data_IF_452148237489
#
_entry.id   IF_452148237489
#
_cell.length_a   1.000
_cell.length_b   1.000
_cell.length_c   1.000
_cell.angle_alpha   90.00
_cell.angle_beta   90.00
_cell.angle_gamma   90.00
#
_symmetry.space_group_name_H-M   'P 1'
#
loop_
_entity.id
_entity.type
_entity.pdbx_description
1 polymer ?
#
# COMPACT_ATOMS: atom_id res chain seq x y z
N UNK A 1 55.04 7.19 32.70
CA UNK A 1 54.77 7.16 31.53
C UNK A 1 53.12 6.33 31.12
N UNK A 2 52.06 7.30 30.52
CA UNK A 2 50.72 6.99 30.68
C UNK A 2 50.00 6.18 29.33
N UNK A 3 49.73 4.88 29.54
CA UNK A 3 49.45 4.99 28.01
C UNK A 3 48.02 4.81 27.96
N UNK A 4 47.65 5.93 27.26
CA UNK A 4 46.22 6.48 26.81
C UNK A 4 45.70 5.50 25.88
N UNK A 5 44.93 4.47 26.36
CA UNK A 5 44.01 3.41 25.60
C UNK A 5 42.83 4.37 24.91
N UNK A 6 43.30 5.15 23.44
CA UNK A 6 42.19 5.29 22.64
C UNK A 6 41.28 3.94 22.37
N UNK A 7 40.54 3.47 22.99
CA UNK A 7 38.67 2.66 22.79
C UNK A 7 38.42 3.26 21.98
N UNK A 8 39.19 3.29 20.22
CA UNK A 8 37.84 3.70 19.30
C UNK A 8 36.84 2.53 19.46
N UNK A 9 35.82 3.33 19.58
CA UNK A 9 34.36 2.35 19.49
C UNK A 9 34.38 2.93 18.07
N UNK A 10 34.34 1.37 17.61
CA UNK A 10 34.30 0.50 16.15
C UNK A 10 32.64 0.45 16.16
N UNK A 11 32.15 1.76 15.46
CA UNK A 11 30.49 1.35 15.14
C UNK A 11 30.56 0.57 14.44
N UNK A 12 29.76 -0.84 14.45
CA UNK A 12 29.53 -1.51 13.76
C UNK A 12 28.52 -0.93 12.52
N UNK A 13 29.05 -1.15 10.69
CA UNK A 13 28.46 -0.21 10.23
C UNK A 13 27.02 -1.02 10.06
N UNK A 14 26.15 -0.16 9.60
CA UNK A 14 24.70 -0.80 9.23
C UNK A 14 24.11 -1.80 8.21
N UNK A 15 23.78 -2.34 8.56
CA UNK A 15 23.51 -3.63 7.29
C UNK A 15 22.24 -2.98 6.82
N UNK A 16 21.88 -2.33 5.48
CA UNK A 16 20.15 -2.14 4.89
C UNK A 16 20.18 -2.75 3.50
N UNK A 17 19.00 -3.69 3.92
CA UNK A 17 18.24 -4.14 2.71
C UNK A 17 17.28 -3.43 2.65
N UNK A 18 17.14 -3.69 0.79
CA UNK A 18 16.29 -3.15 0.20
C UNK A 18 15.23 -4.03 -0.67
N UNK A 19 14.36 -4.64 -0.75
CA UNK A 19 13.49 -5.48 -1.42
C UNK A 19 13.51 -5.73 -2.64
N UNK A 20 13.36 -4.44 -3.43
CA UNK A 20 13.66 -4.65 -4.78
C UNK A 20 14.35 -3.57 -5.48
N UNK A 21 15.24 -3.73 -6.13
CA UNK A 21 16.17 -3.04 -6.55
C UNK A 21 15.31 -2.86 -8.35
N UNK A 22 14.89 -2.95 -8.83
CA UNK A 22 13.80 -2.45 -9.77
C UNK A 22 12.35 -3.26 -10.03
N UNK A 23 11.90 -2.22 -8.74
CA UNK A 23 10.84 -2.30 -8.83
C UNK A 23 9.65 -1.54 -10.12
N UNK A 24 8.17 -2.05 -10.26
CA UNK A 24 7.63 -1.96 -10.93
C UNK A 24 6.93 -0.67 -11.12
N UNK A 25 5.84 0.10 -11.31
CA UNK A 25 4.89 0.73 -11.33
C UNK A 25 3.85 -0.04 -10.44
N UNK A 26 3.63 0.62 -9.49
CA UNK A 26 2.22 -0.31 -8.47
C UNK A 26 2.92 -1.33 -7.33
N UNK A 27 4.17 -1.47 -7.38
CA UNK A 27 5.07 -1.83 -6.62
C UNK A 27 5.45 -1.58 -5.54
N UNK A 28 5.37 -2.34 -3.67
CA UNK A 28 5.88 -1.74 -2.68
C UNK A 28 7.63 -2.35 -2.54
N UNK A 29 8.71 -0.97 -2.09
CA UNK A 29 9.88 -1.52 -1.71
C UNK A 29 9.68 -1.87 -0.64
N UNK A 30 10.31 -2.62 0.26
CA UNK A 30 10.47 -2.61 1.51
C UNK A 30 11.50 -2.28 2.26
N UNK A 31 11.90 -1.76 3.00
CA UNK A 31 13.24 -1.06 3.27
C UNK A 31 13.68 -1.61 5.01
N UNK A 32 14.68 -2.51 4.97
CA UNK A 32 15.18 -2.49 6.76
C UNK A 32 16.57 -1.81 6.89
N UNK A 33 16.90 -1.65 8.15
CA UNK A 33 17.96 -1.16 8.59
C UNK A 33 18.19 -1.59 9.84
N UNK A 34 18.94 -2.12 10.18
CA UNK A 34 19.89 -3.20 11.01
C UNK A 34 21.02 -2.10 11.80
N UNK A 35 21.05 -1.50 12.71
CA UNK A 35 22.00 -0.04 13.03
C UNK A 35 21.72 -0.38 14.69
N UNK A 36 22.63 0.28 15.07
CA UNK A 36 23.10 0.64 16.71
C UNK A 36 22.18 1.96 17.13
N UNK A 37 21.74 3.07 16.05
CA UNK A 37 21.74 3.92 16.03
C UNK A 37 20.57 3.98 16.21
N UNK A 38 19.87 5.30 17.26
CA UNK A 38 18.42 5.40 17.68
C UNK A 38 17.71 6.09 16.75
N UNK A 39 17.87 6.94 15.60
CA UNK A 39 17.50 7.80 14.60
C UNK A 39 18.09 6.78 12.98
N UNK A 40 17.05 6.63 12.23
CA UNK A 40 16.95 6.32 11.05
C UNK A 40 16.11 7.08 10.28
N UNK A 41 16.48 7.83 8.83
CA UNK A 41 16.01 8.89 8.36
C UNK A 41 15.88 8.60 7.15
N UNK A 42 15.14 9.33 5.89
CA UNK A 42 15.69 9.02 4.66
C UNK A 42 14.36 9.32 3.59
N UNK A 43 14.95 9.42 2.41
CA UNK A 43 14.24 10.10 1.28
C UNK A 43 14.42 9.16 -0.05
N UNK A 44 13.00 9.56 -0.86
CA UNK A 44 12.94 9.09 -1.89
C UNK A 44 13.10 10.18 -3.00
N UNK A 45 14.02 10.02 -4.12
CA UNK A 45 14.29 11.54 -4.78
C UNK A 45 13.98 10.80 -6.11
N UNK A 46 13.91 11.40 -6.91
CA UNK A 46 13.74 11.55 -8.37
C UNK A 46 13.67 12.76 -8.92
N UNK A 47 13.47 12.52 -10.48
CA UNK A 47 13.72 14.25 -11.04
C UNK A 47 13.39 15.48 -10.23
N UNK A 48 12.04 15.23 -10.43
CA UNK A 48 10.55 16.25 -9.79
C UNK A 48 10.20 15.46 -8.35
N UNK A 49 10.63 14.02 -7.82
CA UNK A 49 10.10 14.10 -6.83
C UNK A 49 10.88 13.82 -5.62
N UNK A 50 10.99 14.58 -4.03
CA UNK A 50 11.92 14.05 -2.68
C UNK A 50 10.38 13.59 -2.07
N UNK A 51 10.15 12.56 -1.66
CA UNK A 51 9.47 11.85 -0.91
C UNK A 51 10.29 11.21 0.65
N UNK A 52 9.67 11.96 1.91
CA UNK A 52 10.33 11.59 3.06
C UNK A 52 9.72 10.20 3.28
N UNK A 53 10.60 8.94 3.73
CA UNK A 53 10.55 7.73 4.44
C UNK A 53 10.47 7.83 5.40
N UNK A 54 9.14 7.15 6.07
CA UNK A 54 8.83 7.11 7.75
C UNK A 54 9.56 5.58 8.02
N UNK A 55 10.48 6.03 8.88
CA UNK A 55 10.80 4.23 9.61
C UNK A 55 10.58 4.27 10.94
N UNK A 56 9.96 3.12 11.17
CA UNK A 56 9.36 2.44 12.31
C UNK A 56 11.10 1.97 12.85
N UNK A 57 10.89 1.66 14.44
CA UNK A 57 12.16 0.91 15.08
C UNK A 57 11.15 -0.47 15.35
N UNK A 58 11.59 -1.57 15.19
CA UNK A 58 10.84 -2.96 15.79
C UNK A 58 11.64 -2.70 16.92
N UNK A 59 11.07 -3.14 17.53
CA UNK A 59 11.52 -4.12 19.03
C UNK A 59 11.94 -5.44 19.02
N UNK A 60 13.16 -5.38 19.17
CA UNK A 60 13.78 -6.70 19.32
C UNK A 60 13.53 -7.57 20.55
N UNK A 61 13.61 -9.02 21.06
CA UNK A 61 13.42 -9.59 22.13
C UNK A 61 15.12 -9.31 22.74
N UNK A 62 14.92 -9.23 23.80
CA UNK A 62 16.01 -8.34 24.77
C UNK A 62 17.74 -8.99 24.60
N UNK A 63 17.41 -10.32 23.34
CA UNK A 63 19.04 -11.49 23.08
C UNK A 63 19.30 -10.77 22.24
N UNK A 64 18.88 -10.07 21.28
CA UNK A 64 20.01 -9.66 19.96
C UNK A 64 20.94 -8.13 20.22
N UNK A 65 21.50 -8.17 21.26
CA UNK A 65 22.96 -7.35 21.25
C UNK A 65 22.06 -5.41 21.23
N UNK A 66 22.44 -4.83 20.79
CA UNK A 66 22.62 -3.20 21.02
C UNK A 66 22.00 -2.71 19.46
N UNK A 67 22.14 -3.53 18.76
CA UNK A 67 21.39 -3.42 17.52
C UNK A 67 20.08 -3.41 17.26
N UNK A 68 19.80 -2.22 16.89
CA UNK A 68 18.29 -1.62 16.54
C UNK A 68 18.10 -2.44 14.94
N UNK A 69 16.56 -3.12 14.83
CA UNK A 69 15.74 -3.03 13.40
C UNK A 69 14.75 -2.00 13.00
N UNK A 70 14.85 -1.72 12.05
CA UNK A 70 14.06 -0.61 11.81
C UNK A 70 13.89 -0.88 10.21
N UNK A 71 12.37 -0.39 9.82
CA UNK A 71 11.45 -0.68 8.65
C UNK A 71 10.80 0.13 8.33
N UNK A 72 10.70 0.78 6.93
CA UNK A 72 9.78 1.73 5.94
C UNK A 72 9.55 0.64 4.85
N UNK A 73 8.67 1.23 4.20
CA UNK A 73 7.74 1.15 2.96
C UNK A 73 7.89 1.60 2.12
N UNK A 74 7.91 1.68 0.66
CA UNK A 74 8.08 3.11 -0.31
C UNK A 74 6.80 1.81 -1.19
N UNK A 75 5.98 3.17 -1.70
CA UNK A 75 5.42 2.98 -2.38
C UNK A 75 5.58 3.50 -3.77
N UNK A 76 5.87 2.48 -5.30
CA UNK A 76 5.68 3.17 -6.54
C UNK A 76 4.57 3.17 -6.74
N UNK A 77 3.91 4.76 -7.30
CA UNK A 77 2.96 5.25 -7.60
C UNK A 77 2.97 4.40 -8.83
N UNK A 78 1.24 4.18 -8.95
CA UNK A 78 0.72 3.34 -10.77
C UNK A 78 0.82 4.01 -11.91
N UNK A 79 1.24 6.02 -11.51
CA UNK A 79 1.83 6.03 -12.86
C UNK A 79 3.16 7.24 -12.63
N UNK A 80 3.59 6.54 -11.50
CA UNK A 80 5.10 6.79 -11.27
C UNK A 80 6.16 6.82 -12.62
N UNK A 81 6.80 7.97 -12.61
CA UNK A 81 7.64 7.83 -14.54
C UNK A 81 9.08 6.71 -14.11
N UNK A 82 8.82 5.60 -15.33
CA UNK A 82 10.30 5.02 -15.15
C UNK A 82 11.49 5.55 -15.31
N UNK A 83 12.26 5.29 -14.84
CA UNK A 83 13.87 5.80 -14.83
C UNK A 83 14.49 5.58 -13.59
N UNK A 84 15.65 6.29 -13.11
CA UNK A 84 16.77 5.90 -12.26
C UNK A 84 16.15 6.49 -10.93
N UNK A 85 16.33 5.80 -9.74
CA UNK A 85 15.53 6.84 -8.63
C UNK A 85 16.91 6.88 -7.37
N UNK A 86 17.02 7.03 -6.49
CA UNK A 86 17.57 7.21 -5.23
C UNK A 86 17.17 7.11 -4.04
N UNK A 87 17.16 5.83 -3.40
CA UNK A 87 16.86 6.00 -1.91
C UNK A 87 18.40 6.27 -1.12
N UNK A 88 18.10 7.67 -0.02
CA UNK A 88 19.04 8.28 0.79
C UNK A 88 18.30 7.65 1.69
N UNK A 89 19.43 7.37 2.63
CA UNK A 89 18.99 6.62 4.16
C UNK A 89 19.87 7.21 5.16
N UNK A 90 19.96 8.22 5.87
CA UNK A 90 20.61 8.76 7.24
C UNK A 90 20.33 7.92 8.61
N UNK A 91 21.56 7.36 9.11
CA UNK A 91 21.70 6.90 10.26
C UNK A 91 22.13 7.39 11.00
N UNK A 92 21.84 8.41 11.98
CA UNK A 92 21.87 8.84 13.24
C UNK A 92 22.67 10.25 12.92
N UNK A 93 22.95 10.25 11.56
CA UNK A 93 23.73 11.74 11.29
C UNK A 93 25.19 11.43 10.87
N UNK A 94 25.29 10.61 11.25
CA UNK A 94 27.02 9.84 11.36
C UNK A 94 27.51 9.38 9.79
N UNK A 95 26.69 7.95 9.10
CA UNK A 95 26.13 7.11 8.23
C UNK A 95 25.41 7.64 7.27
N UNK A 96 25.95 7.78 5.76
CA UNK A 96 24.67 8.31 5.22
C UNK A 96 25.00 7.42 3.53
N UNK A 97 23.88 6.85 3.60
CA UNK A 97 23.76 5.80 2.13
C UNK A 97 22.68 5.99 0.89
N UNK A 98 23.76 5.81 0.07
CA UNK A 98 22.49 5.99 -1.26
C UNK A 98 22.23 4.76 -2.03
N UNK A 99 21.10 3.99 -2.26
CA UNK A 99 20.95 3.29 -3.06
C UNK A 99 20.56 3.88 -3.91
N UNK A 100 20.66 3.37 -5.56
CA UNK A 100 20.03 3.55 -6.75
C UNK A 100 18.99 2.30 -7.21
N UNK A 101 17.80 2.91 -7.03
CA UNK A 101 16.81 1.69 -7.78
C UNK A 101 16.03 2.21 -9.32
N UNK A 102 16.18 1.26 -10.52
CA UNK A 102 15.43 2.10 -11.39
C UNK A 102 13.82 1.38 -11.49
N UNK A 103 12.93 1.95 -11.25
CA UNK A 103 11.26 2.00 -11.59
C UNK A 103 11.13 1.51 -13.09
N UNK A 104 10.61 0.75 -13.38
CA UNK A 104 10.69 0.13 -14.41
C UNK A 104 9.21 0.08 -14.85
N UNK A 105 8.58 0.05 -16.35
CA UNK A 105 6.89 0.11 -17.12
C UNK A 105 6.54 -1.13 -15.99
N UNK A 106 4.78 -1.17 -15.73
CA UNK A 106 4.28 -2.25 -15.67
C UNK A 106 3.56 -2.52 -16.65
N UNK A 107 3.33 -3.42 -16.97
CA UNK A 107 2.21 -4.13 -18.01
C UNK A 107 0.56 -3.89 -17.72
N UNK A 108 0.63 -2.07 -17.52
CA UNK A 108 -1.26 -1.96 -17.85
C UNK A 108 -1.90 -2.12 -18.59
N UNK A 109 -1.93 -3.10 -19.39
CA UNK A 109 -2.91 -3.06 -20.42
C UNK A 109 -4.68 -2.76 -20.96
N UNK A 110 -4.82 -1.91 -21.47
CA UNK A 110 -6.15 -1.86 -21.58
C UNK A 110 -7.18 -3.22 -21.52
N UNK A 111 -8.15 -2.94 -20.46
CA UNK A 111 -9.08 -4.10 -20.18
C UNK A 111 -10.04 -3.95 -21.29
N UNK A 112 -10.68 -5.64 -21.47
CA UNK A 112 -11.62 -5.58 -22.61
C UNK A 112 -12.67 -4.57 -22.39
N UNK A 113 -13.42 -4.15 -23.48
CA UNK A 113 -14.66 -3.22 -23.10
C UNK A 113 -15.77 -3.62 -22.64
N UNK A 114 -15.70 -3.57 -21.06
CA UNK A 114 -16.83 -3.59 -21.21
C UNK A 114 -18.13 -3.24 -21.15
N UNK A 115 -19.03 -3.74 -21.91
CA UNK A 115 -20.38 -2.69 -21.86
C UNK A 115 -20.48 -1.66 -20.96
N UNK A 116 -20.97 -0.21 -20.95
CA UNK A 116 -20.88 -0.18 -20.30
C UNK A 116 -21.96 -0.51 -19.29
N UNK A 117 -22.22 -0.24 -18.06
CA UNK A 117 -23.10 -0.83 -16.98
C UNK A 117 -24.61 -0.29 -17.42
N UNK A 118 -25.68 -0.80 -17.46
CA UNK A 118 -27.17 -0.12 -17.84
C UNK A 118 -27.50 0.30 -16.12
N UNK A 119 -26.75 1.68 -16.22
CA UNK A 119 -26.69 2.70 -15.30
C UNK A 119 -27.82 3.39 -15.05
N UNK A 120 -29.10 3.44 -16.20
CA UNK A 120 -29.63 4.04 -16.60
C UNK A 120 -30.74 4.37 -15.31
N UNK A 121 -30.89 3.06 -14.25
CA UNK A 121 -31.69 3.10 -12.54
C UNK A 121 -30.97 3.70 -11.92
N UNK A 122 -30.12 3.94 -12.08
CA UNK A 122 -29.00 5.04 -11.00
C UNK A 122 -28.39 6.46 -11.97
N UNK A 123 -29.12 6.87 -12.90
CA UNK A 123 -29.28 8.19 -13.19
C UNK A 123 -27.69 8.46 -13.55
N UNK A 124 -26.60 7.41 -14.01
CA UNK A 124 -25.52 7.56 -14.24
C UNK A 124 -25.01 7.52 -15.68
N UNK A 125 -24.42 9.09 -16.12
CA UNK A 125 -23.83 8.95 -17.49
C UNK A 125 -22.05 8.58 -17.06
N UNK A 126 -21.50 8.18 -18.18
CA UNK A 126 -20.32 8.14 -18.15
C UNK A 126 -19.66 9.64 -17.95
N UNK A 127 -19.71 10.06 -18.28
CA UNK A 127 -19.32 11.73 -18.14
C UNK A 127 -19.42 12.38 -16.78
N UNK A 128 -20.61 11.97 -16.31
CA UNK A 128 -21.13 12.41 -14.63
C UNK A 128 -19.94 11.67 -13.93
N UNK A 129 -20.02 10.45 -14.07
CA UNK A 129 -19.05 9.10 -13.43
C UNK A 129 -17.22 9.58 -13.37
N UNK A 130 -17.08 10.35 -14.45
CA UNK A 130 -15.45 10.93 -14.40
C UNK A 130 -15.86 12.60 -13.86
N UNK A 131 -16.44 13.43 -13.94
CA UNK A 131 -16.71 14.30 -13.52
C UNK A 131 -16.31 14.39 -11.77
N UNK A 132 -17.38 13.59 -11.56
CA UNK A 132 -17.30 12.95 -9.74
C UNK A 132 -16.32 12.53 -8.86
N UNK A 133 -15.64 11.26 -10.01
CA UNK A 133 -14.24 11.00 -10.09
C UNK A 133 -13.18 12.19 -9.54
N UNK A 134 -12.88 13.27 -10.41
CA UNK A 134 -11.94 14.34 -10.77
C UNK A 134 -12.47 15.26 -9.63
N UNK A 135 -14.00 15.43 -9.77
CA UNK A 135 -14.01 16.94 -8.71
C UNK A 135 -14.67 16.64 -7.06
N UNK A 136 -15.17 15.58 -6.86
CA UNK A 136 -15.61 14.94 -5.69
C UNK A 136 -14.79 13.79 -4.83
N UNK A 137 -14.90 12.67 -5.90
CA UNK A 137 -13.93 11.63 -4.97
C UNK A 137 -12.75 11.48 -4.59
N UNK A 138 -12.06 11.95 -5.67
CA UNK A 138 -10.33 12.15 -5.39
C UNK A 138 -10.34 13.09 -4.71
N UNK A 139 -10.57 14.52 -4.41
CA UNK A 139 -10.41 15.48 -3.79
C UNK A 139 -10.85 14.89 -2.42
N UNK A 140 -11.69 14.18 -2.03
CA UNK A 140 -12.09 13.52 -0.76
C UNK A 140 -11.38 12.93 -0.33
N UNK A 141 -10.74 11.83 -0.60
CA UNK A 141 -9.66 11.23 -0.54
C UNK A 141 -8.77 11.37 -0.40
N UNK A 142 -8.23 12.31 -1.28
CA UNK A 142 -6.69 13.07 -1.08
C UNK A 142 -6.81 13.63 0.48
N UNK A 143 -7.67 14.52 0.93
CA UNK A 143 -7.57 14.83 2.08
C UNK A 143 -7.86 14.23 3.65
N UNK A 144 -8.14 13.08 3.23
CA UNK A 144 -8.09 12.10 4.42
C UNK A 144 -6.69 11.64 4.15
N UNK A 145 -6.37 11.02 3.02
CA UNK A 145 -4.70 10.19 2.73
C UNK A 145 -3.89 11.06 3.48
N UNK A 146 -3.88 12.86 3.02
CA UNK A 146 -2.86 13.88 3.61
C UNK A 146 -2.68 13.72 4.73
N UNK A 147 -3.43 13.09 6.05
CA UNK A 147 -3.40 12.95 7.41
C UNK A 147 -3.21 11.41 7.90
N UNK A 148 -1.86 11.07 8.22
CA UNK A 148 -1.46 9.77 8.54
C UNK A 148 -0.77 9.77 9.50
N UNK A 149 -0.97 8.58 10.90
CA UNK A 149 -0.17 8.34 11.67
C UNK A 149 1.40 7.78 11.46
N UNK A 150 2.48 8.26 12.05
CA UNK A 150 3.46 8.29 11.64
C UNK A 150 4.07 6.68 12.74
N UNK A 151 3.28 6.29 13.94
CA UNK A 151 3.43 5.25 14.70
C UNK A 151 2.30 4.17 14.17
N UNK A 152 2.76 2.71 13.42
CA UNK A 152 2.35 1.85 13.17
C UNK A 152 0.96 1.48 14.43
N UNK A 153 -0.23 0.89 13.98
CA UNK A 153 -1.32 0.66 14.49
C UNK A 153 -1.50 -1.29 14.74
N UNK A 154 -0.21 -1.70 13.90
CA UNK A 154 -0.32 -2.77 13.50
C UNK A 154 1.21 -3.80 13.95
N UNK A 155 1.22 -4.77 14.03
CA UNK A 155 2.73 -5.54 14.64
C UNK A 155 2.93 -7.20 13.70
N UNK A 156 2.30 -7.22 13.00
CA UNK A 156 2.48 -8.25 11.97
C UNK A 156 1.71 -7.85 10.31
N UNK A 157 1.96 -9.13 10.18
CA UNK A 157 1.66 -9.25 8.48
C UNK A 157 0.39 -8.82 7.85
N UNK A 158 -0.08 -8.50 7.13
CA UNK A 158 -1.39 -7.96 6.42
C UNK A 158 -2.28 -9.36 5.92
N UNK A 159 -3.47 -9.15 5.81
CA UNK A 159 -4.33 -10.36 5.49
C UNK A 159 -5.12 -9.86 4.41
N UNK A 160 -6.10 -10.52 3.94
CA UNK A 160 -7.03 -10.68 2.99
C UNK A 160 -8.01 -9.74 3.39
N UNK A 161 -8.72 -9.22 2.96
CA UNK A 161 -9.96 -8.41 3.50
C UNK A 161 -11.19 -9.20 3.32
N UNK A 162 -10.90 -10.56 2.81
CA UNK A 162 -11.72 -11.58 2.31
C UNK A 162 -11.44 -12.89 2.72
N UNK A 163 -12.54 -13.61 3.44
CA UNK A 163 -11.76 -15.49 3.74
C UNK A 163 -11.52 -16.27 2.49
N UNK A 164 -11.65 -15.99 1.65
CA UNK A 164 -12.02 -16.46 0.30
C UNK A 164 -11.34 -15.25 -0.83
N UNK A 165 -10.25 -15.41 -1.47
CA UNK A 165 -10.09 -14.20 -2.41
C UNK A 165 -9.90 -14.45 -3.84
N UNK A 166 -10.80 -14.00 -4.82
CA UNK A 166 -10.93 -14.26 -6.24
C UNK A 166 -11.26 -13.29 -7.00
N UNK A 167 -10.42 -12.58 -7.91
CA UNK A 167 -10.12 -11.69 -8.25
C UNK A 167 -11.44 -11.72 -9.53
N UNK A 168 -12.06 -10.43 -9.31
CA UNK A 168 -13.62 -10.18 -9.98
C UNK A 168 -13.42 -9.37 -11.01
N UNK A 169 -13.09 -9.39 -12.39
CA UNK A 169 -13.32 -8.05 -13.28
C UNK A 169 -12.29 -7.54 -13.12
N UNK A 170 -11.44 -6.36 -13.01
CA UNK A 170 -10.49 -5.63 -13.34
C UNK A 170 -8.93 -5.67 -11.95
N UNK A 171 -7.78 -6.17 -12.61
CA UNK A 171 -6.82 -6.37 -11.81
C UNK A 171 -6.11 -5.10 -11.36
N UNK A 172 -5.11 -4.65 -10.45
CA UNK A 172 -4.80 -3.32 -10.68
C UNK A 172 -3.94 -2.88 -12.04
N UNK A 173 -4.33 -1.85 -11.68
CA UNK A 173 -3.65 -0.59 -12.87
C UNK A 173 -4.14 -0.67 -14.32
N UNK A 174 -5.05 -1.81 -14.73
CA UNK A 174 -5.53 -2.03 -15.73
C UNK A 174 -6.49 -0.82 -16.03
N UNK A 175 -6.25 -0.53 -17.66
CA UNK A 175 -6.97 0.92 -18.37
C UNK A 175 -8.35 0.39 -18.83
N UNK A 176 -9.30 1.34 -18.56
CA UNK A 176 -11.15 1.22 -18.41
C UNK A 176 -10.99 2.20 -19.58
N UNK A 177 -12.08 2.16 -20.59
CA UNK A 177 -11.88 3.03 -21.93
C UNK A 177 -13.12 3.47 -21.49
N UNK A 178 -13.82 4.83 -20.99
CA UNK A 178 -14.81 5.15 -21.56
C UNK A 178 -15.54 6.08 -22.02
N UNK A 179 -16.24 5.94 -23.03
CA UNK A 179 -16.06 7.09 -24.08
C UNK A 179 -14.80 7.62 -24.40
N UNK A 180 -14.48 9.01 -24.53
CA UNK A 180 -13.09 9.83 -24.62
C UNK A 180 -12.23 9.90 -23.70
N UNK A 181 -12.91 9.05 -22.52
CA UNK A 181 -11.38 9.19 -21.41
C UNK A 181 -11.00 7.52 -21.34
N UNK A 182 -10.16 7.48 -20.43
CA UNK A 182 -8.89 6.70 -20.37
C UNK A 182 -8.89 6.68 -18.72
N UNK A 183 -9.77 5.78 -17.92
CA UNK A 183 -9.30 5.83 -16.70
C UNK A 183 -8.90 4.62 -15.92
N UNK A 184 -8.00 4.60 -15.45
CA UNK A 184 -6.69 3.64 -14.76
C UNK A 184 -7.60 3.06 -13.46
N UNK A 185 -7.59 1.64 -13.25
CA UNK A 185 -8.20 0.95 -12.18
C UNK A 185 -6.99 0.37 -11.08
N UNK A 186 -7.42 1.74 -9.75
CA UNK A 186 -6.44 1.54 -8.68
C UNK A 186 -6.15 0.88 -7.67
N UNK A 187 -6.80 -0.01 -7.62
CA UNK A 187 -7.50 -1.19 -6.53
C UNK A 187 -7.74 -2.34 -7.33
N UNK A 188 -7.97 -3.70 -6.76
CA UNK A 188 -8.53 -4.91 -7.59
C UNK A 188 -9.75 -4.77 -6.90
N UNK A 189 -11.32 -5.72 -7.87
CA UNK A 189 -11.96 -6.51 -7.45
C UNK A 189 -12.02 -7.46 -7.12
N UNK A 190 -12.29 -8.02 -5.78
CA UNK A 190 -12.30 -8.86 -5.39
C UNK A 190 -13.98 -9.69 -5.16
N UNK A 191 -14.40 -10.75 -5.65
CA UNK A 191 -15.36 -11.55 -5.47
C UNK A 191 -16.19 -11.66 -4.21
N UNK A 192 -17.17 -10.74 -4.16
CA UNK A 192 -17.77 -10.85 -2.84
C UNK A 192 -19.75 -10.57 -2.90
N UNK A 193 -20.16 -11.59 -3.25
CA UNK A 193 -21.46 -11.44 -3.44
C UNK A 193 -22.09 -10.36 -1.99
N UNK A 194 -23.88 -10.01 -2.60
CA UNK A 194 -24.23 -9.09 -1.82
C UNK A 194 -23.96 -9.69 -0.10
N UNK A 195 -23.71 -8.82 0.92
CA UNK A 195 -23.59 -8.99 2.17
C UNK A 195 -22.64 -10.49 2.23
N UNK A 196 -21.18 -10.29 1.58
CA UNK A 196 -20.20 -11.09 2.06
C UNK A 196 -19.45 -9.98 3.35
N UNK A 197 -19.07 -10.86 4.27
CA UNK A 197 -18.64 -9.86 5.20
C UNK A 197 -16.50 -9.34 5.27
N UNK A 198 -16.55 -8.45 4.86
CA UNK A 198 -15.39 -7.31 5.08
C UNK A 198 -14.82 -7.48 5.90
N UNK A 199 -13.22 -7.60 6.31
CA UNK A 199 -12.51 -7.30 7.02
C UNK A 199 -11.51 -6.79 6.80
N UNK A 200 -11.22 -6.52 7.97
CA UNK A 200 -9.68 -5.17 8.30
C UNK A 200 -8.50 -5.93 8.22
N UNK A 201 -8.05 -5.52 7.22
CA UNK A 201 -6.51 -6.50 6.50
C UNK A 201 -5.55 -6.19 7.65
N UNK A 202 -5.45 -5.19 8.66
CA UNK A 202 -4.59 -5.50 10.01
C UNK A 202 -5.17 -4.07 10.90
N UNK A 203 -4.61 -4.28 12.17
CA UNK A 203 -5.03 -2.97 12.85
C UNK A 203 -4.91 -2.63 12.31
N UNK A 204 -5.86 -1.00 13.17
CA UNK A 204 -5.71 0.10 12.57
C UNK A 204 -7.00 1.43 13.19
N UNK A 205 -6.80 2.68 12.97
CA UNK A 205 -7.83 3.68 13.04
C UNK A 205 -8.73 3.66 11.96
N UNK A 206 -10.08 3.97 12.03
CA UNK A 206 -10.87 4.22 10.80
C UNK A 206 -10.82 5.70 10.93
N UNK A 207 -10.33 6.05 9.82
CA UNK A 207 -10.17 8.01 9.10
C UNK A 207 -11.47 8.52 8.28
N UNK A 208 -11.85 7.62 7.53
CA UNK A 208 -13.51 8.33 6.97
C UNK A 208 -14.51 6.69 7.01
N UNK A 209 -15.33 7.11 7.07
CA UNK A 209 -16.50 6.32 6.56
C UNK A 209 -17.72 7.28 5.94
N UNK A 210 -17.79 7.41 4.55
CA UNK A 210 -18.93 8.07 3.35
C UNK A 210 -19.50 7.69 2.29
N UNK A 211 -20.38 8.03 2.10
CA UNK A 211 -21.02 7.88 0.73
C UNK A 211 -20.52 8.43 -0.27
N UNK A 212 -19.52 7.75 -1.61
CA UNK A 212 -19.13 8.85 -2.58
C UNK A 212 -19.47 8.71 -3.24
N UNK A 213 -19.83 9.07 -4.52
CA UNK A 213 -20.92 9.44 -5.73
C UNK A 213 -20.13 7.64 -6.78
N UNK A 214 -19.38 7.45 -7.23
CA UNK A 214 -18.71 6.61 -7.61
C UNK A 214 -17.85 5.33 -6.86
N UNK A 215 -17.57 5.85 -5.47
CA UNK A 215 -16.61 4.91 -4.50
C UNK A 215 -18.13 3.97 -4.02
N UNK A 216 -19.32 4.43 -3.73
CA UNK A 216 -20.52 4.24 -2.93
C UNK A 216 -20.17 4.32 -1.51
N UNK A 217 -20.60 3.63 -0.76
CA UNK A 217 -20.17 3.60 0.87
C UNK A 217 -18.72 3.05 1.40
N UNK A 218 -18.16 3.61 1.59
CA UNK A 218 -16.93 3.31 1.51
C UNK A 218 -15.98 3.64 2.98
N UNK A 219 -15.07 2.85 3.41
CA UNK A 219 -14.55 2.59 4.84
C UNK A 219 -12.96 2.94 4.17
N UNK A 220 -12.30 4.15 4.95
CA UNK A 220 -10.73 4.09 5.11
C UNK A 220 -10.13 4.01 6.35
N UNK A 221 -9.47 2.65 6.44
CA UNK A 221 -8.32 2.25 7.79
C UNK A 221 -6.77 3.37 7.33
N UNK A 222 -6.14 4.25 8.38
CA UNK A 222 -5.13 4.22 8.73
C UNK A 222 -4.66 3.18 9.19
N UNK A 223 -3.44 2.80 8.91
CA UNK A 223 -2.68 1.20 9.85
C UNK A 223 -1.44 2.10 10.23
N UNK A 224 -1.51 3.18 10.53
CA UNK A 224 -0.11 3.97 10.43
C UNK A 224 0.93 3.96 9.49
N UNK A 225 2.52 4.54 9.46
CA UNK A 225 3.62 4.29 8.96
C UNK A 225 2.97 4.87 7.23
N UNK A 226 2.33 5.68 7.22
CA UNK A 226 1.31 6.20 5.95
C UNK A 226 0.68 5.26 5.00
N UNK A 227 -0.10 4.05 5.42
CA UNK A 227 -0.25 2.66 5.13
C UNK A 227 -1.85 2.67 5.47
N UNK A 228 -2.78 2.81 3.82
CA UNK A 228 -4.13 2.91 4.26
C UNK A 228 -4.49 1.51 3.38
N UNK A 229 -5.88 1.32 3.94
CA UNK A 229 -6.38 0.66 3.22
C UNK A 229 -8.09 1.24 2.98
N UNK A 230 -8.78 0.79 1.68
CA UNK A 230 -9.81 1.69 1.33
C UNK A 230 -10.80 0.08 0.85
N UNK A 231 -12.05 0.57 1.27
CA UNK A 231 -13.00 -0.86 0.82
C UNK A 231 -14.30 -0.19 0.58
N UNK A 232 -14.32 -0.25 -0.92
CA UNK A 232 -16.17 0.27 -1.59
C UNK A 232 -16.96 -0.30 -1.91
N UNK A 233 -17.84 0.06 -2.27
CA UNK A 233 -19.23 -0.34 -2.83
C UNK A 233 -19.66 -1.30 -1.99
N UNK A 234 -19.36 -0.75 -0.57
CA UNK A 234 -19.80 -1.65 0.67
C UNK A 234 -21.33 -1.26 1.11
N UNK A 235 -22.47 -2.24 0.97
CA UNK A 235 -23.69 -1.86 1.09
C UNK A 235 -24.08 -1.37 2.75
N UNK A 236 -23.63 -1.72 3.47
CA UNK A 236 -22.90 -1.32 5.14
C UNK A 236 -22.05 -1.44 5.79
N UNK A 237 -21.55 -0.49 6.71
CA UNK A 237 -20.76 -0.18 7.96
C UNK A 237 -21.06 -0.81 9.10
N UNK A 238 -20.12 -1.46 9.38
CA UNK A 238 -20.23 -2.18 10.63
C UNK A 238 -19.20 -1.13 11.84
N UNK A 239 -18.61 0.23 11.31
CA UNK A 239 -17.61 0.98 12.07
C UNK A 239 -17.94 2.26 12.13
N UNK A 240 -17.36 3.63 12.57
CA UNK A 240 -17.02 4.56 12.35
C UNK A 240 -15.65 5.14 12.69
N UNK A 241 -15.70 6.77 12.40
CA UNK A 241 -14.67 7.28 12.34
C UNK A 241 -14.40 7.53 13.37
N UNK A 242 -12.91 7.08 13.40
CA UNK A 242 -12.61 7.00 15.05
C UNK A 242 -12.13 6.21 15.94
N UNK A 243 -12.80 4.93 15.43
CA UNK A 243 -13.13 3.59 16.09
C UNK A 243 -11.45 2.63 15.28
N UNK A 244 -10.61 2.29 16.61
CA UNK A 244 -9.74 1.27 16.39
C UNK A 244 -10.26 -0.01 16.29
N UNK A 245 -9.94 -0.91 14.96
CA UNK A 245 -9.93 -1.88 14.63
C UNK A 245 -8.71 -3.06 14.82
N UNK A 246 -8.96 -4.03 14.78
CA UNK A 246 -7.93 -5.50 15.08
C UNK A 246 -8.31 -5.73 13.62
N UNK A 247 -7.16 -6.54 13.54
CA UNK A 247 -6.85 -7.15 12.40
C UNK A 247 -7.85 -8.79 12.40
N UNK A 248 -8.75 -8.64 10.77
CA UNK A 248 -9.48 -9.72 10.72
C UNK A 248 -10.87 -9.66 11.26
N UNK A 249 -11.27 -7.91 12.17
CA UNK A 249 -13.13 -7.28 12.82
C UNK A 249 -13.39 -6.91 11.43
N UNK A 250 -14.44 -7.76 11.24
CA UNK A 250 -15.59 -6.85 10.72
C UNK A 250 -15.74 -5.29 10.50
N UNK A 251 -15.68 -5.15 9.31
CA UNK A 251 -15.55 -3.17 9.06
C UNK A 251 -16.89 -3.15 8.17
N UNK A 252 -17.83 -3.95 7.65
CA UNK A 252 -18.60 -3.28 6.61
C UNK A 252 -18.82 -4.99 5.88
N UNK A 253 -19.96 -4.86 5.11
CA UNK A 253 -20.85 -5.88 4.23
C UNK A 253 -20.48 -5.51 2.57
N UNK A 254 -20.48 -6.29 1.94
CA UNK A 254 -20.00 -6.39 0.38
C UNK A 254 -21.58 -5.95 -0.30
N UNK A 255 -21.40 -5.07 -1.34
CA UNK A 255 -22.70 -4.40 -1.77
C UNK A 255 -22.21 -4.09 -3.31
N UNK A 256 -22.79 -3.18 -3.67
CA UNK A 256 -22.93 -2.71 -5.41
C UNK A 256 -23.30 -1.15 -5.34
N UNK A 257 -23.52 -0.47 -4.06
CA UNK A 257 -23.03 1.24 -3.98
C UNK A 257 -22.46 2.02 -4.74
N UNK A 258 -22.89 2.87 -5.33
CA UNK A 258 -22.06 3.95 -6.22
C UNK A 258 -21.94 3.28 -7.64
N UNK A 259 -20.83 3.57 -8.15
CA UNK A 259 -20.85 3.36 -10.05
C UNK A 259 -20.32 2.19 -10.23
N UNK A 260 -20.99 0.96 -9.97
CA UNK A 260 -20.56 -0.69 -10.09
C UNK A 260 -22.05 -1.84 -10.56
N UNK A 261 -22.06 -2.29 -11.62
CA UNK A 261 -22.41 -3.18 -12.32
C UNK A 261 -22.80 -4.46 -11.38
N UNK A 262 -22.77 -4.63 -10.42
CA UNK A 262 -22.84 -5.98 -9.95
C UNK A 262 -21.72 -5.95 -8.14
N UNK A 263 -22.47 -6.63 -7.19
CA UNK A 263 -21.75 -6.73 -6.06
C UNK A 263 -20.56 -7.19 -6.00
N UNK A 264 -19.72 -6.75 -5.53
CA UNK A 264 -18.03 -6.95 -5.43
C UNK A 264 -17.05 -6.09 -4.20
N UNK A 265 -15.80 -6.57 -4.32
CA UNK A 265 -15.34 -5.54 -3.19
C UNK A 265 -14.30 -4.84 -4.24
N UNK A 266 -14.57 -3.46 -4.30
CA UNK A 266 -13.16 -2.90 -4.54
C UNK A 266 -12.27 -2.34 -3.56
N UNK A 267 -11.02 -3.17 -3.86
CA UNK A 267 -10.00 -3.21 -2.84
C UNK A 267 -8.78 -2.31 -3.39
N UNK A 268 -8.94 -1.52 -2.03
CA UNK A 268 -7.49 -0.84 -2.38
C UNK A 268 -6.20 -0.47 -1.22
N UNK A 269 -4.72 -0.39 -1.72
CA UNK A 269 -4.26 0.39 -0.77
C UNK A 269 -3.09 1.37 -1.45
N UNK A 270 -2.73 2.09 -0.49
CA UNK A 270 -1.69 3.34 -0.40
C UNK A 270 -0.28 3.17 0.74
N UNK A 271 0.87 3.42 -0.29
CA UNK A 271 1.53 3.98 0.87
C UNK A 271 2.11 5.20 0.66
N UNK A 272 1.41 6.28 1.65
CA UNK A 272 1.65 7.72 1.15
C UNK A 272 0.73 7.67 0.33
N UNK A 273 0.92 9.06 -0.76
CA UNK A 273 0.03 9.47 -1.40
C UNK A 273 -0.10 7.93 -3.32
N UNK A 274 0.98 7.14 -2.63
CA UNK A 274 1.14 6.15 -3.66
C UNK A 274 0.44 4.81 -3.68
N UNK A 275 -0.50 4.78 -5.35
CA UNK A 275 -1.22 3.95 -5.52
C UNK A 275 -0.57 2.51 -5.48
N UNK A 276 -0.44 1.76 -4.65
CA UNK A 276 -0.05 0.37 -4.99
C UNK A 276 -1.12 -0.93 -5.36
N UNK A 277 -0.65 -2.05 -5.58
CA UNK A 277 -1.17 -3.27 -5.85
C UNK A 277 -1.47 -3.94 -4.61
N UNK A 278 -2.49 -3.82 -4.27
CA UNK A 278 -3.16 -4.65 -2.68
C UNK A 278 -2.25 -6.24 -2.80
N UNK A 279 -2.64 -6.76 -3.64
CA UNK A 279 -2.54 -8.24 -3.84
C UNK A 279 -0.63 -8.23 -3.31
N UNK A 280 -0.12 -7.93 -4.10
CA UNK A 280 1.84 -7.54 -4.19
C UNK A 280 1.81 -7.50 -3.00
N UNK A 281 1.61 -6.36 -2.43
CA UNK A 281 1.92 -5.51 -0.61
C UNK A 281 1.05 -6.52 0.21
N UNK A 282 0.06 -7.30 0.51
CA UNK A 282 -0.40 -8.18 0.95
C UNK A 282 0.77 -9.41 1.31
N UNK A 283 1.12 -10.19 -0.01
CA UNK A 283 2.11 -11.23 -0.26
C UNK A 283 3.38 -11.41 0.13
N UNK A 284 3.48 -9.81 -0.27
CA UNK A 284 4.47 -9.30 0.56
C UNK A 284 4.96 -9.04 1.70
N UNK A 285 4.48 -8.39 2.54
CA UNK A 285 4.14 -8.51 3.56
C UNK A 285 4.52 -9.66 4.65
N UNK A 286 3.06 -10.93 4.60
CA UNK A 286 3.81 -12.12 4.52
C UNK A 286 5.09 -12.66 4.88
N UNK A 287 5.56 -12.60 3.33
CA UNK A 287 6.88 -13.25 3.11
C UNK A 287 8.13 -12.42 4.06
N UNK A 288 7.99 -11.44 4.54
CA UNK A 288 8.48 -10.38 5.23
C UNK A 288 8.26 -10.83 6.65
N UNK A 289 7.27 -11.03 7.11
CA UNK A 289 7.22 -11.25 8.92
C UNK A 289 7.51 -12.65 9.19
N UNK A 290 7.25 -13.66 8.31
CA UNK A 290 7.52 -15.13 8.23
C UNK A 290 8.59 -15.55 8.41
N UNK A 291 9.53 -14.99 7.49
CA UNK A 291 11.24 -14.73 7.21
C UNK A 291 12.14 -13.63 8.00
N UNK A 292 12.46 -14.21 9.21
CA UNK A 292 13.33 -13.35 9.71
C UNK A 292 14.43 -13.05 9.06
N UNK A 293 15.23 -13.97 8.22
CA UNK A 293 16.28 -13.96 7.27
C UNK A 293 15.89 -13.50 5.94
N UNK A 294 15.69 -12.44 5.59
CA UNK A 294 15.40 -11.78 4.26
C UNK A 294 15.67 -12.39 2.97
N UNK A 295 15.88 -13.39 2.57
CA UNK A 295 16.22 -13.82 1.09
C UNK A 295 15.79 -12.48 0.03
N UNK A 296 16.95 -12.07 -0.51
CA UNK A 296 16.07 -11.02 -1.75
C UNK A 296 15.25 -12.20 -2.57
N UNK A 297 14.22 -11.32 -3.03
CA UNK A 297 13.21 -11.87 -3.70
C UNK A 297 13.64 -11.36 -4.77
N UNK A 298 14.28 -12.63 -5.44
CA UNK A 298 14.63 -12.49 -6.96
C UNK A 298 12.95 -12.63 -7.67
N UNK A 299 12.92 -11.47 -8.89
CA UNK A 299 11.81 -11.75 -9.20
C UNK A 299 11.82 -12.75 -10.39
N UNK A 300 12.32 -13.96 -9.87
CA UNK A 300 11.54 -15.29 -10.69
C UNK A 300 10.50 -16.05 -9.69
N UNK A 301 10.44 -15.76 -8.71
CA UNK A 301 8.97 -16.11 -8.07
C UNK A 301 7.73 -15.72 -8.59
N UNK A 302 7.75 -14.55 -9.34
CA UNK A 302 6.40 -14.22 -9.87
C UNK A 302 5.69 -14.86 -10.68
N UNK A 303 6.16 -16.09 -11.24
CA UNK A 303 5.61 -16.97 -11.97
C UNK A 303 4.58 -18.29 -11.24
N UNK A 304 4.96 -18.47 -9.46
CA UNK A 304 3.44 -19.19 -9.40
C UNK A 304 2.23 -18.87 -9.14
N UNK A 305 2.18 -17.90 -9.71
CA UNK A 305 0.40 -17.73 -9.40
C UNK A 305 0.06 -17.61 -10.44
N UNK A 306 0.73 -18.60 -12.07
CA UNK A 306 -0.31 -18.70 -13.13
C UNK A 306 -0.40 -20.15 -13.06
N UNK A 307 0.13 -21.03 -12.24
CA UNK A 307 -0.07 -22.46 -12.22
C UNK A 307 -1.47 -22.93 -11.43
N UNK A 308 -2.13 -21.98 -11.23
CA UNK A 308 -3.39 -22.68 -10.65
C UNK A 308 -4.62 -22.49 -11.90
N UNK A 309 -5.05 -23.35 -12.59
CA UNK A 309 -5.63 -23.45 -13.76
C UNK A 309 -6.60 -24.46 -13.26
#
# INVERSE_FOLDING_TARGET
MIILFFLLFYKKPANVYISLENPKQGDTVFIRVKSESNNVTGNFIGQDLNEKLVFLKKGLPAQAGNSQDWISFLGIDADQKPGDYKINIDIGGNQKLTKEIKVTEADFSLAPTAPPPDLKQKEYTEEKAVNNIIKNDNPALKKILSNFTEKPYFTGQFFFPLSKVEEKGFSFGKFIKFAKYKIQHLGVDLKAPEKTEIYSVNDGKIVAVFNLSNYGKTVIIDHGLNIFSLYLHLEEFKVSVGQMVRRSQIIGLSGDTGYTTAPHLHFSMRVGNSRINPIVFIEASQKIYDNPILVPVNAALINVVNSFK
#
